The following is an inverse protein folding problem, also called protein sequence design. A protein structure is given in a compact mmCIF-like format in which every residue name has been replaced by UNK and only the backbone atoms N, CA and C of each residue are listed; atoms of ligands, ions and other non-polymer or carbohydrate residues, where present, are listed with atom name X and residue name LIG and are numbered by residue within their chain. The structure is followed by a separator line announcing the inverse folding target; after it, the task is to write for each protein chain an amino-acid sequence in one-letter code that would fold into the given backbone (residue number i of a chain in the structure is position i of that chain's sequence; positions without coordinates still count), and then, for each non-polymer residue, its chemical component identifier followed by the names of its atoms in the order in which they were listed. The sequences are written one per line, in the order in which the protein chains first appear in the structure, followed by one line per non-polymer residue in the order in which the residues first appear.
data_IF_887332346833
#
_entry.id   IF_887332346833
#
_cell.length_a   1.000
_cell.length_b   1.000
_cell.length_c   1.000
_cell.angle_alpha   90.00
_cell.angle_beta   90.00
_cell.angle_gamma   90.00
#
_symmetry.space_group_name_H-M   'P 1'
#
loop_
_entity.id
_entity.type
_entity.pdbx_description
1 polymer ?
#
# COMPACT_ATOMS: atom_id res chain seq x y z
N UNK A 1 33.90 -60.99 38.09
CA UNK A 1 33.90 -59.64 37.36
C UNK A 1 32.65 -59.21 36.64
N UNK A 2 31.75 -58.27 37.38
CA UNK A 2 30.72 -58.58 36.34
C UNK A 2 30.82 -57.15 35.62
N UNK A 3 30.14 -57.27 34.49
CA UNK A 3 30.32 -56.03 33.50
C UNK A 3 28.52 -54.79 34.07
N UNK A 4 28.99 -53.88 34.13
CA UNK A 4 27.50 -52.94 34.66
C UNK A 4 27.44 -52.16 32.68
N UNK A 5 26.85 -52.14 32.22
CA UNK A 5 26.31 -51.07 31.17
C UNK A 5 25.67 -50.09 31.52
N UNK A 6 26.04 -49.18 31.85
CA UNK A 6 25.38 -47.92 32.10
C UNK A 6 24.24 -47.46 30.53
N UNK A 7 23.13 -47.69 31.01
CA UNK A 7 22.46 -47.21 29.31
C UNK A 7 22.23 -45.36 29.79
N UNK A 8 22.88 -44.51 29.01
CA UNK A 8 22.38 -42.95 29.19
C UNK A 8 20.61 -42.94 28.50
N UNK A 9 19.48 -42.85 29.31
CA UNK A 9 18.47 -42.33 28.74
C UNK A 9 18.74 -40.91 28.43
N UNK A 10 19.01 -40.56 26.89
CA UNK A 10 18.93 -39.22 26.17
C UNK A 10 17.51 -38.56 26.73
N UNK A 11 17.14 -37.94 27.54
CA UNK A 11 15.66 -37.11 27.45
C UNK A 11 16.34 -35.82 26.59
N UNK A 12 15.46 -36.13 25.43
CA UNK A 12 15.09 -35.33 23.91
C UNK A 12 14.39 -34.03 24.82
N UNK A 13 14.51 -33.41 24.97
CA UNK A 13 13.26 -31.99 25.26
C UNK A 13 13.10 -31.71 24.18
N UNK A 14 11.96 -31.64 23.76
CA UNK A 14 11.18 -30.99 22.26
C UNK A 14 10.96 -29.76 23.31
N UNK A 15 11.34 -28.22 23.14
CA UNK A 15 10.88 -26.99 23.62
C UNK A 15 9.96 -26.61 22.43
N UNK A 16 8.83 -26.49 23.27
CA UNK A 16 7.86 -25.87 22.51
C UNK A 16 8.18 -24.61 21.55
N UNK A 17 8.38 -24.78 20.11
CA UNK A 17 8.53 -23.97 19.18
C UNK A 17 7.27 -22.93 19.39
N UNK A 18 7.27 -21.57 20.21
CA UNK A 18 6.15 -20.74 20.35
C UNK A 18 6.55 -20.38 18.50
N UNK A 19 5.40 -20.25 17.77
CA UNK A 19 4.87 -19.88 17.17
C UNK A 19 4.92 -18.59 16.90
N UNK A 20 5.84 -17.49 16.46
CA UNK A 20 5.75 -15.98 16.98
C UNK A 20 4.58 -15.39 16.11
N UNK A 21 3.42 -15.03 16.77
CA UNK A 21 2.38 -14.37 16.29
C UNK A 21 2.85 -13.48 15.24
N UNK A 22 2.67 -13.71 14.16
CA UNK A 22 3.28 -13.14 13.01
C UNK A 22 2.04 -11.42 13.19
N UNK A 23 2.60 -10.26 12.88
CA UNK A 23 2.04 -8.89 12.71
C UNK A 23 1.02 -8.68 11.77
N UNK A 24 1.92 -9.72 10.33
CA UNK A 24 1.58 -9.06 9.24
C UNK A 24 1.30 -10.48 8.12
N UNK A 25 0.71 -10.84 7.33
CA UNK A 25 0.29 -11.86 6.40
C UNK A 25 1.54 -12.14 5.60
N UNK A 26 1.98 -13.74 5.82
CA UNK A 26 3.14 -14.43 4.76
C UNK A 26 3.05 -13.51 3.67
N UNK A 27 2.63 -13.34 2.76
CA UNK A 27 2.73 -12.78 1.48
C UNK A 27 3.08 -11.49 1.84
N UNK A 28 2.45 -10.83 3.11
CA UNK A 28 3.05 -9.41 3.26
C UNK A 28 4.54 -9.44 3.45
N UNK A 29 5.11 -10.29 4.39
CA UNK A 29 6.31 -10.84 5.07
C UNK A 29 7.52 -11.32 3.61
N UNK A 30 6.49 -11.91 2.79
CA UNK A 30 7.32 -12.31 1.36
C UNK A 30 8.00 -11.35 0.48
N UNK A 31 7.01 -10.15 0.16
CA UNK A 31 7.30 -9.15 -0.33
C UNK A 31 7.78 -8.04 0.39
N UNK A 32 7.50 -7.52 1.37
CA UNK A 32 8.49 -7.27 2.49
C UNK A 32 10.10 -7.12 2.08
N UNK A 33 10.66 -8.54 2.42
CA UNK A 33 11.62 -8.94 2.62
C UNK A 33 12.54 -9.17 1.23
N UNK A 34 11.47 -9.65 -0.26
CA UNK A 34 11.87 -9.13 -1.55
C UNK A 34 11.96 -7.28 -1.62
N UNK A 35 11.45 -6.99 -0.87
CA UNK A 35 11.98 -5.09 -1.32
C UNK A 35 13.02 -4.90 -0.65
N UNK A 36 13.34 -5.62 0.50
CA UNK A 36 14.75 -4.93 1.30
C UNK A 36 16.06 -5.18 -0.04
N UNK A 37 15.58 -6.79 -0.41
CA UNK A 37 17.05 -7.23 -1.50
C UNK A 37 16.71 -6.12 -3.01
N UNK A 38 15.86 -5.73 -3.08
CA UNK A 38 15.63 -4.14 -4.56
C UNK A 38 16.31 -3.19 -4.69
N UNK A 39 17.17 -3.15 -4.55
CA UNK A 39 17.55 -1.31 -4.75
C UNK A 39 16.69 -0.57 -5.49
N UNK A 40 16.39 0.60 -4.36
CA UNK A 40 16.01 1.67 -4.78
C UNK A 40 17.00 2.99 -4.66
N UNK A 41 16.79 3.60 -5.91
CA UNK A 41 18.20 4.71 -6.29
C UNK A 41 16.89 6.32 -6.68
N UNK A 42 17.94 7.18 -6.73
CA UNK A 42 17.63 8.52 -6.89
C UNK A 42 16.72 8.82 -8.06
N UNK A 43 16.63 7.75 -8.92
CA UNK A 43 16.11 8.07 -10.42
C UNK A 43 14.83 7.40 -10.48
N UNK A 44 14.24 6.49 -9.65
CA UNK A 44 13.45 5.33 -9.25
C UNK A 44 12.27 6.49 -8.78
N UNK A 45 10.90 5.82 -9.23
CA UNK A 45 9.59 6.07 -9.34
C UNK A 45 8.62 5.19 -8.78
N UNK A 46 8.56 5.50 -7.15
CA UNK A 46 7.78 4.33 -6.37
C UNK A 46 6.38 4.76 -6.10
N UNK A 47 5.65 3.58 -7.30
CA UNK A 47 4.39 3.65 -6.68
C UNK A 47 4.33 2.64 -5.41
N UNK A 48 3.85 3.01 -4.37
CA UNK A 48 3.80 2.48 -3.21
C UNK A 48 2.25 2.50 -2.48
N UNK A 49 1.28 1.45 -2.05
CA UNK A 49 0.25 0.94 -1.66
C UNK A 49 -0.24 -0.17 -1.36
N UNK A 50 -1.37 -0.81 -1.49
CA UNK A 50 -1.68 -1.86 -1.23
C UNK A 50 -1.90 -2.65 -2.32
N UNK A 51 -2.70 -3.87 -2.44
CA UNK A 51 -3.09 -4.62 -3.56
C UNK A 51 -3.41 -3.86 -4.84
N UNK A 52 -4.05 -2.95 -5.14
CA UNK A 52 -4.73 -2.28 -5.99
C UNK A 52 -3.30 -1.29 -6.74
N UNK A 53 -2.64 -1.18 -5.61
CA UNK A 53 -1.22 -1.03 -6.27
C UNK A 53 -0.46 -2.30 -7.02
N UNK A 54 -0.32 -3.37 -6.50
CA UNK A 54 0.62 -4.71 -6.71
C UNK A 54 -0.12 -5.31 -8.05
N UNK A 55 -1.06 -4.36 -8.24
CA UNK A 55 -1.80 -5.15 -9.57
C UNK A 55 -1.59 -4.80 -10.65
N UNK A 56 -0.49 -4.38 -10.92
CA UNK A 56 -0.26 -2.71 -12.01
C UNK A 56 1.40 -3.27 -12.51
N UNK A 57 1.51 -3.70 -13.51
CA UNK A 57 3.09 -3.91 -14.42
C UNK A 57 3.29 -2.39 -15.04
N UNK A 58 3.91 -1.41 -13.79
CA UNK A 58 4.17 -0.28 -13.90
C UNK A 58 5.01 0.17 -14.49
N UNK A 59 6.20 -0.77 -14.92
CA UNK A 59 7.14 0.35 -15.36
C UNK A 59 6.75 -0.39 -16.91
N UNK A 60 5.92 -1.32 -17.54
CA UNK A 60 5.51 -1.95 -19.11
C UNK A 60 4.71 -0.45 -19.06
N UNK A 61 3.11 -0.41 -18.27
CA UNK A 61 2.48 0.65 -18.27
C UNK A 61 3.12 2.42 -18.71
N UNK A 62 4.19 2.51 -18.05
CA UNK A 62 4.60 3.96 -18.63
C UNK A 62 6.11 3.38 -19.38
N UNK A 63 5.90 2.66 -20.21
CA UNK A 63 7.19 2.16 -20.79
C UNK A 63 8.73 2.74 -19.86
N UNK A 64 8.74 2.65 -18.59
CA UNK A 64 10.07 3.49 -18.12
C UNK A 64 10.29 2.14 -16.92
N UNK A 65 11.85 1.79 -17.14
CA UNK A 65 12.03 0.99 -16.21
C UNK A 65 12.66 1.38 -14.63
N UNK A 66 12.43 2.93 -14.47
CA UNK A 66 12.81 3.38 -13.15
C UNK A 66 11.35 3.36 -12.58
N UNK A 67 9.99 3.19 -13.20
CA UNK A 67 8.80 3.36 -12.58
C UNK A 67 8.92 1.55 -11.95
N UNK A 68 8.73 1.82 -10.16
CA UNK A 68 8.80 0.50 -9.55
C UNK A 68 7.73 0.44 -9.08
N UNK A 69 6.64 -0.83 -8.94
CA UNK A 69 6.06 -1.50 -7.88
C UNK A 69 6.23 -1.41 -6.54
N UNK A 70 5.71 -1.09 -5.48
CA UNK A 70 5.83 -1.23 -4.31
C UNK A 70 4.77 -1.43 -3.38
N UNK A 71 3.79 -2.14 -4.51
CA UNK A 71 1.94 -2.83 -3.81
C UNK A 71 2.41 -3.81 -2.79
N UNK A 72 1.56 -3.70 -2.02
CA UNK A 72 1.63 -5.41 -0.95
C UNK A 72 -0.35 -5.57 -0.77
N UNK A 73 -0.43 -6.32 -1.45
CA UNK A 73 -1.72 -6.85 -1.31
C UNK A 73 -2.04 -7.18 0.31
N UNK A 74 -3.48 -6.71 0.78
CA UNK A 74 -4.11 -6.97 1.62
C UNK A 74 -3.14 -5.41 2.78
N UNK A 75 -2.13 -4.71 2.78
CA UNK A 75 -1.66 -3.75 3.12
C UNK A 75 -2.18 -2.78 3.72
N UNK A 76 -2.14 -2.73 4.79
CA UNK A 76 -2.59 -1.05 5.67
C UNK A 76 -1.76 -0.23 5.62
N UNK A 77 -2.02 1.21 6.22
CA UNK A 77 -1.11 2.22 6.79
C UNK A 77 0.18 1.77 7.43
N UNK A 78 -0.14 1.21 8.71
CA UNK A 78 1.22 0.64 9.50
C UNK A 78 2.00 -0.11 8.94
N UNK A 79 1.45 -1.03 7.87
CA UNK A 79 2.11 -2.14 7.14
C UNK A 79 3.14 -1.32 6.22
N UNK A 80 2.85 -0.17 5.37
CA UNK A 80 3.79 0.73 4.71
C UNK A 80 4.78 1.53 5.68
N UNK A 81 4.38 1.88 6.59
CA UNK A 81 5.28 2.42 7.66
C UNK A 81 6.33 1.56 7.82
N UNK A 82 5.74 0.29 8.48
CA UNK A 82 6.99 -0.61 8.78
C UNK A 82 8.10 -1.21 8.06
N UNK A 83 7.88 -1.03 6.81
CA UNK A 83 8.34 -1.61 5.45
C UNK A 83 8.88 -0.44 4.76
N UNK A 84 9.23 0.99 5.45
CA UNK A 84 9.43 2.05 4.22
C UNK A 84 11.16 2.19 3.94
N UNK A 85 11.99 1.53 5.22
CA UNK A 85 13.35 1.99 5.62
C UNK A 85 13.27 1.64 4.11
N UNK A 86 13.73 0.69 3.30
CA UNK A 86 14.61 0.33 2.15
C UNK A 86 14.50 1.58 0.99
N UNK A 87 12.90 1.44 0.95
CA UNK A 87 12.70 2.94 -0.10
C UNK A 87 13.08 4.04 0.29
N UNK A 88 13.00 5.19 1.25
CA UNK A 88 13.73 6.17 2.09
C UNK A 88 15.16 6.28 1.90
N UNK A 89 15.58 5.05 2.35
CA UNK A 89 16.88 4.66 2.16
C UNK A 89 17.91 5.10 0.50
N UNK A 90 16.75 4.48 -0.33
CA UNK A 90 17.30 4.89 -1.88
C UNK A 90 17.03 6.11 -2.54
N UNK A 91 16.56 7.11 -1.45
CA UNK A 91 16.04 8.41 -1.75
C UNK A 91 15.43 8.29 -3.24
N UNK A 92 14.40 8.12 -3.63
CA UNK A 92 13.78 7.92 -4.68
C UNK A 92 13.90 9.47 -5.19
N UNK A 93 13.22 9.95 -6.57
CA UNK A 93 12.92 10.82 -7.11
C UNK A 93 11.27 11.37 -6.52
N UNK A 94 10.61 10.13 -6.89
CA UNK A 94 9.21 10.33 -6.51
C UNK A 94 8.39 9.33 -6.02
N UNK A 95 7.97 9.17 -5.37
CA UNK A 95 6.84 8.61 -4.24
C UNK A 95 5.25 8.64 -4.94
N UNK A 96 4.33 7.76 -5.30
CA UNK A 96 3.60 8.04 -5.41
C UNK A 96 2.35 6.84 -4.43
N UNK A 97 1.98 7.53 -3.27
CA UNK A 97 1.42 6.76 -2.17
C UNK A 97 0.07 6.89 -2.25
N UNK A 98 -0.52 5.03 -2.39
CA UNK A 98 -2.14 4.81 -2.23
C UNK A 98 -2.22 4.16 -0.97
N UNK A 99 -3.07 4.29 -0.15
CA UNK A 99 -3.46 3.61 0.99
C UNK A 99 -5.00 3.93 1.83
N UNK A 100 -5.05 3.22 2.34
CA UNK A 100 -5.92 3.20 3.80
C UNK A 100 -7.38 2.46 3.60
N UNK A 101 -7.63 1.62 2.16
CA UNK A 101 -8.70 0.91 1.91
C UNK A 101 -8.50 -0.45 2.71
N UNK A 102 -7.71 -1.10 2.98
CA UNK A 102 -7.65 -2.37 3.66
C UNK A 102 -8.30 -1.97 5.39
N UNK A 103 -7.70 -0.56 5.52
CA UNK A 103 -7.70 0.20 6.91
C UNK A 103 -9.29 0.36 7.29
N UNK A 104 -9.73 0.28 6.34
CA UNK A 104 -11.25 0.45 6.47
C UNK A 104 -11.98 -0.58 6.38
N UNK A 105 -11.93 -1.77 5.94
CA UNK A 105 -12.39 -3.12 6.14
C UNK A 105 -11.62 -3.70 6.89
N UNK A 106 -10.77 -2.98 8.30
CA UNK A 106 -11.15 -3.41 9.52
C UNK A 106 -11.39 -2.74 10.14
N UNK A 107 -12.30 -1.84 9.72
CA UNK A 107 -13.09 -1.03 10.71
C UNK A 107 -12.33 0.47 11.68
N UNK A 108 -11.25 0.65 11.01
CA UNK A 108 -10.47 1.74 11.39
C UNK A 108 -11.21 3.12 10.99
N UNK A 109 -11.04 3.97 11.57
CA UNK A 109 -12.06 5.67 11.36
C UNK A 109 -10.81 6.21 10.25
N UNK A 110 -11.77 6.79 9.72
CA UNK A 110 -10.89 7.89 8.57
C UNK A 110 -9.89 8.94 9.21
N UNK A 111 -10.18 9.43 10.87
CA UNK A 111 -9.65 10.20 11.46
C UNK A 111 -8.56 10.00 11.73
N UNK A 112 -8.53 8.11 12.54
CA UNK A 112 -7.41 7.51 12.57
C UNK A 112 -6.52 6.67 11.40
N UNK A 113 -6.49 6.54 10.33
CA UNK A 113 -6.45 6.72 8.91
C UNK A 113 -5.55 7.58 8.46
N UNK A 114 -5.72 8.79 8.44
CA UNK A 114 -5.77 9.94 8.53
C UNK A 114 -4.03 10.60 9.14
N UNK A 115 -4.50 10.17 10.55
CA UNK A 115 -3.09 9.83 11.23
C UNK A 115 -1.93 9.03 10.95
N UNK A 116 -2.13 8.08 10.40
CA UNK A 116 -1.29 6.69 10.30
C UNK A 116 -0.51 7.49 8.98
N UNK A 117 -1.20 7.77 7.68
CA UNK A 117 -0.94 8.40 6.49
C UNK A 117 -0.19 9.45 6.91
N UNK A 118 -0.32 10.75 7.94
CA UNK A 118 0.46 11.75 7.99
C UNK A 118 1.98 10.86 8.57
N UNK A 119 1.72 9.84 9.61
CA UNK A 119 3.41 9.36 9.82
C UNK A 119 4.17 8.85 8.82
N UNK A 120 3.55 8.32 7.87
CA UNK A 120 3.86 7.73 6.43
C UNK A 120 4.76 9.09 6.22
N UNK A 121 4.23 9.80 5.79
CA UNK A 121 4.18 11.40 4.84
C UNK A 121 5.28 12.08 5.68
N UNK A 122 5.35 11.82 6.85
CA UNK A 122 6.47 12.95 7.96
C UNK A 122 7.66 11.98 7.73
N UNK A 123 7.64 10.35 7.87
CA UNK A 123 8.79 9.51 7.88
C UNK A 123 9.10 9.73 6.36
N UNK A 124 8.37 9.62 5.29
CA UNK A 124 9.19 10.15 3.98
C UNK A 124 10.07 11.49 3.93
N UNK A 125 9.14 12.61 4.80
CA UNK A 125 9.90 13.71 4.58
C UNK A 125 11.30 14.00 4.99
N UNK A 126 11.26 13.46 6.71
CA UNK A 126 12.55 13.55 7.53
C UNK A 126 13.76 13.27 6.57
N UNK A 127 13.11 11.70 6.34
CA UNK A 127 14.43 11.06 5.73
C UNK A 127 14.83 10.60 4.33
N UNK A 128 13.53 11.28 3.68
CA UNK A 128 14.08 11.60 2.07
C UNK A 128 13.39 13.10 1.64
N UNK A 129 14.52 13.66 2.17
CA UNK A 129 13.68 15.68 1.76
C UNK A 129 13.79 15.67 0.59
N UNK A 130 14.30 15.26 -0.46
CA UNK A 130 14.81 15.78 -1.75
C UNK A 130 13.66 15.10 -2.68
N UNK A 131 12.50 14.08 -1.94
CA UNK A 131 11.40 12.93 -2.69
C UNK A 131 10.58 13.75 -2.76
N UNK A 132 9.80 13.89 -4.38
CA UNK A 132 8.35 14.68 -4.59
C UNK A 132 7.70 13.47 -4.34
N UNK A 133 6.60 13.73 -2.63
CA UNK A 133 5.73 12.93 -2.83
C UNK A 133 4.23 13.06 -3.13
N UNK A 134 3.88 11.91 -3.83
CA UNK A 134 2.21 12.77 -4.41
C UNK A 134 1.43 11.62 -3.72
N UNK A 135 0.83 12.24 -2.88
CA UNK A 135 -0.56 11.91 -2.33
C UNK A 135 -1.63 11.84 -2.95
N UNK A 136 -2.03 10.42 -2.97
CA UNK A 136 -3.18 10.29 -3.70
C UNK A 136 -4.27 9.57 -3.16
N UNK A 137 -5.43 10.01 -3.65
CA UNK A 137 -6.94 9.67 -2.92
C UNK A 137 -6.80 8.39 -2.97
N UNK A 138 -8.23 7.76 -1.83
CA UNK A 138 -8.44 6.39 -2.70
C UNK A 138 -9.43 6.54 -2.64
N UNK A 139 -9.23 5.29 -3.92
CA UNK A 139 -9.87 4.78 -4.88
C UNK A 139 -11.74 4.80 -4.07
N UNK A 140 -12.80 5.05 -5.04
CA UNK A 140 -14.05 4.95 -4.86
C UNK A 140 -14.22 3.00 -4.40
N UNK A 141 -15.07 2.67 -4.05
CA UNK A 141 -15.45 1.24 -3.73
C UNK A 141 -16.68 1.35 -4.62
N UNK A 142 -17.42 -0.15 -4.63
CA UNK A 142 -18.61 -0.39 -5.13
C UNK A 142 -19.32 -1.63 -5.05
N UNK A 143 -20.09 -1.77 -3.98
CA UNK A 143 -20.86 -3.04 -3.56
C UNK A 143 -21.83 -3.51 -4.28
N UNK A 144 -21.88 -3.18 -5.83
CA UNK A 144 -22.95 -3.80 -6.27
C UNK A 144 -22.83 -5.22 -6.94
N UNK A 145 -21.61 -5.76 -6.72
CA UNK A 145 -20.92 -7.54 -6.65
C UNK A 145 -21.11 -7.56 -5.61
N UNK A 146 -21.71 -7.75 -4.52
CA UNK A 146 -21.96 -8.51 -3.38
C UNK A 146 -20.34 -9.06 -3.24
N UNK A 147 -18.92 -8.84 -3.19
CA UNK A 147 -17.78 -8.87 -3.22
C UNK A 147 -16.82 -7.95 -2.03
N UNK A 148 -15.86 -8.71 -1.43
CA UNK A 148 -15.37 -7.55 -0.63
C UNK A 148 -16.63 -6.86 0.39
N UNK A 149 -17.47 -7.04 1.01
CA UNK A 149 -18.34 -6.47 1.94
C UNK A 149 -17.50 -5.86 2.90
N UNK A 150 -16.79 -6.41 3.56
CA UNK A 150 -15.56 -5.43 4.22
C UNK A 150 -15.04 -3.78 3.95
N UNK A 151 -14.76 -4.06 2.33
CA UNK A 151 -14.13 -2.12 2.23
C UNK A 151 -15.47 -1.83 1.23
N UNK A 152 -16.36 -2.58 0.49
CA UNK A 152 -17.48 -2.14 -0.60
C UNK A 152 -18.38 -1.31 0.09
N UNK A 153 -19.00 -2.26 1.15
CA UNK A 153 -20.20 -1.23 2.09
C UNK A 153 -20.01 -0.19 2.77
N UNK A 154 -18.02 -0.01 2.95
CA UNK A 154 -18.02 1.28 3.82
C UNK A 154 -17.59 2.55 2.95
N UNK A 155 -18.02 2.90 1.49
CA UNK A 155 -17.78 3.56 0.96
C UNK A 155 -18.40 5.05 1.02
N UNK A 156 -18.84 5.49 1.86
CA UNK A 156 -18.81 6.47 2.63
C UNK A 156 -17.60 7.21 3.11
N UNK A 157 -17.14 5.80 4.22
CA UNK A 157 -15.89 6.25 4.96
C UNK A 157 -15.01 6.74 3.99
N UNK A 158 -14.48 5.74 2.85
CA UNK A 158 -13.84 6.49 1.76
C UNK A 158 -13.63 8.22 0.82
N UNK A 159 -14.91 8.62 1.11
CA UNK A 159 -15.07 9.73 1.12
C UNK A 159 -14.79 10.84 2.11
N UNK A 160 -15.12 9.96 2.90
CA UNK A 160 -14.64 10.85 4.58
C UNK A 160 -12.83 11.01 4.48
N UNK A 161 -12.19 9.79 4.48
CA UNK A 161 -10.68 9.90 4.31
C UNK A 161 -10.31 10.58 2.95
N UNK A 162 -11.04 10.68 1.82
CA UNK A 162 -10.55 11.91 1.12
C UNK A 162 -10.48 13.70 1.26
N UNK A 163 -11.52 13.46 1.65
CA UNK A 163 -11.87 14.90 2.21
C UNK A 163 -11.32 15.18 3.09
N UNK A 164 -10.89 14.49 4.38
CA UNK A 164 -9.45 14.74 4.93
C UNK A 164 -8.21 14.85 4.51
N UNK A 165 -7.85 14.17 3.56
CA UNK A 165 -6.30 13.91 2.84
C UNK A 165 -6.10 15.10 1.92
N UNK A 166 -6.63 15.81 1.39
CA UNK A 166 -6.30 16.93 0.62
C UNK A 166 -5.73 17.85 1.66
N UNK A 167 -6.26 18.29 2.49
CA UNK A 167 -6.17 19.49 3.85
C UNK A 167 -4.89 19.03 4.58
N UNK A 168 -4.62 17.02 4.42
CA UNK A 168 -3.09 16.77 5.26
C UNK A 168 -1.99 17.25 4.14
N UNK A 169 -2.35 16.89 2.26
CA UNK A 169 -1.28 17.31 1.84
C UNK A 169 -1.04 18.35 1.74
N UNK A 170 -1.91 19.88 2.14
CA UNK A 170 -1.60 21.18 2.03
C UNK A 170 -1.02 20.95 3.55
N UNK A 171 -1.27 21.00 4.68
CA UNK A 171 -0.54 20.91 5.94
C UNK A 171 1.06 20.51 5.95
N UNK A 172 1.14 19.17 5.03
CA UNK A 172 2.31 18.78 4.81
C UNK A 172 3.35 18.90 3.64
N UNK A 173 2.54 19.78 2.85
CA UNK A 173 3.43 20.82 1.65
C UNK A 173 3.54 20.08 0.69
N UNK A 174 2.92 18.75 0.05
CA UNK A 174 3.04 17.48 -0.58
C UNK A 174 1.70 17.66 -1.17
N UNK A 175 1.98 17.13 -2.96
CA UNK A 175 1.26 17.35 -3.84
C UNK A 175 -0.03 16.31 -3.76
N UNK A 176 -0.97 16.44 -3.77
CA UNK A 176 -2.35 16.11 -3.65
C UNK A 176 -2.71 15.67 -5.43
N UNK A 177 -2.66 14.40 -5.66
CA UNK A 177 -3.23 13.80 -6.67
C UNK A 177 -4.76 13.15 -6.36
N UNK A 178 -6.11 13.84 -7.04
CA UNK A 178 -6.98 13.61 -7.18
C UNK A 178 -7.21 12.24 -8.06
N UNK A 179 -7.63 11.03 -7.73
CA UNK A 179 -7.73 10.34 -8.51
C UNK A 179 -9.05 9.56 -8.45
N UNK A 180 -9.55 10.01 -7.24
CA UNK A 180 -11.64 9.39 -7.21
C UNK A 180 -12.39 9.75 -7.62
N UNK A 181 -12.62 11.58 -8.11
CA UNK A 181 -13.27 11.94 -8.60
C UNK A 181 -13.32 11.16 -10.47
N UNK A 182 -12.16 11.01 -10.80
CA UNK A 182 -12.02 10.51 -12.04
C UNK A 182 -11.98 8.98 -12.27
N UNK A 183 -13.20 8.35 -10.88
CA UNK A 183 -13.20 7.11 -11.11
C UNK A 183 -14.56 7.21 -10.39
N UNK A 184 -15.24 7.83 -10.03
CA UNK A 184 -16.82 7.91 -9.33
C UNK A 184 -17.97 7.45 -10.28
N UNK A 185 -18.49 6.92 -10.23
CA UNK A 185 -20.25 6.46 -11.27
C UNK A 185 -20.62 7.93 -11.27
N UNK A 186 -20.82 8.85 -11.85
CA UNK A 186 -22.02 9.71 -11.71
C UNK A 186 -21.74 10.34 -9.85
N UNK A 187 -23.10 10.91 -9.87
CA UNK A 187 -23.07 11.11 -8.01
C UNK A 187 -23.34 10.53 -7.18
N UNK A 188 -22.49 9.23 -7.71
CA UNK A 188 -22.99 8.06 -6.70
C UNK A 188 -22.32 7.56 -5.89
N UNK A 189 -21.05 8.25 -5.58
CA UNK A 189 -19.98 8.28 -4.77
C UNK A 189 -19.21 7.22 -4.74
N UNK A 190 -20.06 6.08 -6.00
CA UNK A 190 -19.28 4.19 -5.43
C UNK A 190 -18.43 4.57 -6.87
N UNK A 191 -17.42 3.46 -7.24
CA UNK A 191 -16.94 3.26 -8.20
C UNK A 191 -17.66 2.65 -9.54
N UNK A 192 -17.28 3.61 -10.51
CA UNK A 192 -17.74 3.09 -12.26
C UNK A 192 -17.44 1.81 -12.72
N UNK A 193 -19.13 0.89 -12.88
CA UNK A 193 -18.54 -0.34 -12.80
C UNK A 193 -17.47 -0.77 -14.56
N UNK A 194 -17.49 0.21 -15.31
CA UNK A 194 -16.13 0.57 -16.32
C UNK A 194 -14.93 -0.03 -15.58
N UNK A 195 -14.82 0.20 -14.14
CA UNK A 195 -13.38 -0.09 -14.19
C UNK A 195 -12.98 -1.11 -13.13
N UNK A 196 -14.48 -1.78 -12.73
CA UNK A 196 -13.75 -3.31 -11.83
C UNK A 196 -14.89 -3.91 -12.35
N UNK A 197 -14.79 -5.21 -11.94
CA UNK A 197 -15.34 -6.62 -12.06
C UNK A 197 -15.69 -6.95 -10.34
N UNK A 198 -14.96 -6.31 -9.66
CA UNK A 198 -15.44 -6.67 -7.61
C UNK A 198 -16.28 -5.71 -6.98
N UNK A 199 -15.80 -4.55 -7.72
CA UNK A 199 -15.94 -3.31 -7.11
C UNK A 199 -14.59 -2.61 -5.78
N UNK A 200 -13.63 -3.28 -5.92
CA UNK A 200 -12.84 -3.27 -5.27
C UNK A 200 -11.49 -2.80 -6.18
N UNK A 201 -11.01 -4.01 -7.25
CA UNK A 201 -10.16 -3.93 -7.67
C UNK A 201 -10.09 -3.29 -9.50
N UNK A 202 -8.62 -2.95 -9.88
CA UNK A 202 -9.08 -2.10 -11.20
C UNK A 202 -9.32 -3.16 -12.31
N UNK A 203 -9.94 -2.93 -13.45
CA UNK A 203 -9.53 -3.81 -14.61
C UNK A 203 -8.61 -2.93 -15.16
N UNK A 204 -8.22 -3.48 -16.70
CA UNK A 204 -7.29 -2.74 -17.40
C UNK A 204 -7.37 -1.34 -18.06
N UNK A 205 -8.94 -1.03 -17.79
CA UNK A 205 -9.22 0.29 -18.30
C UNK A 205 -8.64 0.94 -17.12
N UNK A 206 -9.49 1.26 -16.23
CA UNK A 206 -9.46 1.39 -14.90
C UNK A 206 -7.47 1.78 -14.68
N UNK A 207 -6.44 1.20 -14.94
CA UNK A 207 -4.99 1.24 -14.65
C UNK A 207 -4.93 2.31 -16.19
N UNK A 208 -5.26 2.61 -17.39
CA UNK A 208 -5.17 3.20 -18.07
C UNK A 208 -5.47 4.56 -17.97
N UNK A 209 -6.74 4.11 -16.72
CA UNK A 209 -7.10 5.69 -16.65
C UNK A 209 -6.21 6.39 -15.20
N UNK A 210 -5.67 5.63 -14.62
CA UNK A 210 -4.79 5.95 -13.33
C UNK A 210 -3.92 6.42 -14.17
N UNK A 211 -3.34 6.12 -15.55
CA UNK A 211 -2.11 6.26 -15.66
C UNK A 211 -1.87 7.76 -16.39
N UNK A 212 -2.95 8.00 -16.87
CA UNK A 212 -3.42 9.43 -17.52
C UNK A 212 -3.59 10.31 -16.89
N UNK A 213 -3.96 9.87 -15.22
CA UNK A 213 -4.21 11.13 -14.41
C UNK A 213 -2.88 11.58 -13.97
N UNK A 214 -2.02 10.09 -13.59
CA UNK A 214 -0.50 10.52 -12.59
C UNK A 214 0.53 10.79 -14.33
N UNK A 215 0.39 10.90 -15.52
CA UNK A 215 1.64 10.91 -16.08
C UNK A 215 1.75 12.19 -16.51
N UNK A 216 1.70 13.29 -16.25
CA UNK A 216 1.98 14.70 -15.95
C UNK A 216 3.48 15.07 -15.27
N UNK A 217 2.86 13.83 -13.90
CA UNK A 217 3.61 14.48 -12.70
C UNK A 217 4.72 13.32 -12.85
N UNK A 218 4.89 12.34 -13.98
CA UNK A 218 5.67 11.41 -14.19
C UNK A 218 7.00 12.02 -14.50
N UNK A 219 6.34 12.86 -15.99
CA UNK A 219 6.92 13.37 -17.09
C UNK A 219 7.66 14.72 -15.97
N UNK A 220 7.05 14.94 -15.57
CA UNK A 220 7.78 16.60 -14.76
C UNK A 220 8.84 16.52 -13.91
N UNK A 221 10.09 17.34 -14.33
CA UNK A 221 11.59 17.32 -14.15
C UNK A 221 11.52 17.69 -12.98
#
# INVERSE_FOLDING_TARGET
MKNIALLFLGLLFALPQFAQERKYSTFYEQRATLFEELPVTSKDIIFLGNSITNGCEWAELFQNKNVKNRGISGDICMGVYDRLDPIVKGKPAKIFLLIGINDVSRGTSADKIIAEISMIVQKIKRESPKTKLYLQSVLPVNDCYGKFNGHTSRWQVVKQINDLLEPLAVKEGVTYVDLYSHFVDGDTGKMNPAYTNDGLHLLGKGYLRWRDIVKPYIDKK
#
